data_IF_117662995591
#
_entry.id   IF_117662995591
#
_cell.length_a   1.000
_cell.length_b   1.000
_cell.length_c   1.000
_cell.angle_alpha   90.00
_cell.angle_beta   90.00
_cell.angle_gamma   90.00
#
_symmetry.space_group_name_H-M   'P 1'
#
loop_
_entity.id
_entity.type
_entity.pdbx_description
1 polymer ?
#
# COMPACT_ATOMS: atom_id res chain seq x y z
N UNK A 1 -34.05 -4.42 -0.61
CA UNK A 1 -32.43 -5.01 -0.05
C UNK A 1 -31.61 -4.31 0.78
N UNK A 2 -30.80 -3.93 1.50
CA UNK A 2 -29.81 -3.40 1.95
C UNK A 2 -28.60 -4.69 2.22
N UNK A 3 -27.57 -4.70 1.51
CA UNK A 3 -26.65 -5.47 1.14
C UNK A 3 -25.76 -4.56 2.34
N UNK A 4 -24.86 -5.31 3.42
CA UNK A 4 -23.78 -4.67 3.94
C UNK A 4 -22.34 -5.72 4.22
N UNK A 5 -20.95 -5.25 3.69
CA UNK A 5 -20.12 -6.41 4.23
C UNK A 5 -19.30 -5.69 5.22
N UNK A 6 -19.00 -6.58 6.50
CA UNK A 6 -17.48 -5.46 6.66
C UNK A 6 -16.38 -6.23 6.43
N UNK A 7 -15.66 -4.83 6.29
CA UNK A 7 -14.46 -5.23 5.50
C UNK A 7 -13.03 -5.34 7.10
N UNK A 8 -12.48 -6.26 7.03
CA UNK A 8 -11.61 -6.97 8.73
C UNK A 8 -10.34 -5.78 8.61
N UNK A 9 -9.51 -5.39 9.71
CA UNK A 9 -9.10 -4.61 9.90
C UNK A 9 -7.81 -4.67 8.85
N UNK A 10 -7.34 -6.16 8.20
CA UNK A 10 -6.42 -6.61 7.85
C UNK A 10 -6.45 -6.31 6.32
N UNK A 11 -7.23 -5.79 5.92
CA UNK A 11 -8.00 -5.82 4.22
C UNK A 11 -8.35 -4.45 3.68
N UNK A 12 -8.33 -2.99 3.08
CA UNK A 12 -8.66 -2.19 2.33
C UNK A 12 -9.74 -2.44 1.25
N UNK A 13 -10.60 -3.72 0.83
CA UNK A 13 -10.93 -3.55 -0.46
C UNK A 13 -11.72 -5.00 0.03
N UNK A 14 -13.34 -4.73 -0.72
CA UNK A 14 -14.20 -5.87 -0.48
C UNK A 14 -14.81 -5.96 -1.72
N UNK A 15 -15.62 -6.94 -2.54
CA UNK A 15 -16.18 -7.22 -3.67
C UNK A 15 -17.63 -7.00 -3.22
N UNK A 16 -18.55 -6.58 -4.25
CA UNK A 16 -19.67 -6.32 -4.25
C UNK A 16 -20.35 -7.36 -5.60
N UNK A 17 -20.66 -8.29 -5.26
CA UNK A 17 -21.44 -9.38 -6.45
C UNK A 17 -22.86 -9.07 -6.63
N UNK A 18 -23.20 -9.82 -7.60
CA UNK A 18 -24.74 -9.11 -7.77
C UNK A 18 -25.65 -8.53 -8.29
N UNK A 19 -24.60 -6.88 -8.70
CA UNK A 19 -25.33 -5.79 -8.65
C UNK A 19 -26.19 -5.96 -10.57
N UNK A 20 -27.03 -5.69 -10.63
CA UNK A 20 -27.83 -5.43 -11.80
C UNK A 20 -26.66 -4.67 -13.11
N UNK A 21 -26.97 -5.04 -13.84
CA UNK A 21 -26.59 -4.22 -15.33
C UNK A 21 -27.06 -3.20 -15.18
N UNK A 22 -26.23 -1.68 -15.86
CA UNK A 22 -27.17 -0.39 -16.68
C UNK A 22 -27.88 0.21 -15.00
N UNK A 23 -27.34 -0.53 -14.20
CA UNK A 23 -27.76 0.26 -12.78
C UNK A 23 -26.94 1.49 -11.88
N UNK A 24 -27.52 2.06 -11.15
CA UNK A 24 -26.56 2.80 -10.35
C UNK A 24 -26.62 2.89 -9.22
N UNK A 25 -25.73 2.04 -8.22
CA UNK A 25 -26.03 2.33 -6.62
C UNK A 25 -24.97 3.32 -6.20
N UNK A 26 -25.55 3.59 -4.66
CA UNK A 26 -24.88 4.07 -3.75
C UNK A 26 -24.44 3.41 -2.36
N UNK A 27 -22.81 3.47 -2.56
CA UNK A 27 -22.61 2.75 -1.11
C UNK A 27 -22.22 3.68 -0.16
N UNK A 28 -22.64 3.35 0.93
CA UNK A 28 -22.34 4.17 2.55
C UNK A 28 -21.10 3.68 3.00
N UNK A 29 -19.53 3.83 3.63
CA UNK A 29 -18.97 3.65 3.82
C UNK A 29 -19.15 3.63 5.50
N UNK A 30 -18.87 3.06 6.47
CA UNK A 30 -19.00 3.68 7.68
C UNK A 30 -17.40 2.83 8.47
N UNK A 31 -16.87 4.05 9.12
CA UNK A 31 -15.67 3.25 9.70
C UNK A 31 -15.84 3.40 10.73
N UNK A 32 -15.99 2.72 11.87
CA UNK A 32 -15.43 2.54 13.57
C UNK A 32 -14.30 1.87 14.27
N UNK A 33 -13.90 2.34 15.55
CA UNK A 33 -12.73 1.43 16.04
C UNK A 33 -13.43 1.38 17.60
N UNK A 34 -13.20 0.42 18.38
CA UNK A 34 -13.06 0.14 19.74
C UNK A 34 -12.07 0.79 20.51
N UNK A 35 -12.31 1.56 20.90
CA UNK A 35 -11.29 1.95 21.89
C UNK A 35 -11.98 1.55 23.26
N UNK A 36 -10.68 1.99 24.35
CA UNK A 36 -10.78 1.88 26.19
C UNK A 36 -11.10 2.89 26.16
N UNK A 37 -11.63 3.94 25.59
CA UNK A 37 -12.64 5.20 25.96
C UNK A 37 -14.40 5.17 25.22
N UNK A 38 -14.48 3.78 24.68
CA UNK A 38 -16.00 3.46 23.79
C UNK A 38 -16.00 3.38 22.28
N UNK A 39 -16.86 3.42 21.47
CA UNK A 39 -16.57 3.46 20.48
C UNK A 39 -16.74 4.84 19.80
N UNK A 40 -15.16 4.46 18.42
CA UNK A 40 -15.11 6.17 17.84
C UNK A 40 -15.54 5.76 16.47
N UNK A 41 -16.38 6.87 15.58
CA UNK A 41 -16.99 6.87 14.42
C UNK A 41 -15.84 7.24 13.72
N UNK A 42 -16.06 6.95 12.70
CA UNK A 42 -14.99 7.82 11.40
C UNK A 42 -16.20 8.42 10.56
N UNK A 43 -15.61 9.50 9.80
CA UNK A 43 -16.39 9.70 8.57
C UNK A 43 -16.88 9.22 7.72
N UNK A 44 -18.05 9.42 7.20
CA UNK A 44 -19.23 8.67 6.55
C UNK A 44 -18.89 8.55 5.01
N UNK A 45 -17.75 8.33 4.34
CA UNK A 45 -17.68 7.81 3.02
C UNK A 45 -19.09 7.47 1.93
N UNK A 46 -19.17 8.23 1.29
CA UNK A 46 -20.29 7.84 0.25
C UNK A 46 -19.46 7.66 -1.72
N UNK A 47 -19.54 6.65 -2.02
CA UNK A 47 -19.50 6.65 -3.65
C UNK A 47 -20.83 6.12 -4.22
N UNK A 48 -20.62 6.51 -5.65
CA UNK A 48 -21.38 5.92 -6.45
C UNK A 48 -20.90 4.89 -7.72
N UNK A 49 -21.65 3.48 -7.63
CA UNK A 49 -21.26 2.43 -8.65
C UNK A 49 -22.28 2.49 -9.59
N UNK A 50 -21.47 2.42 -10.79
CA UNK A 50 -22.05 2.57 -12.16
C UNK A 50 -22.20 1.20 -12.58
N UNK A 51 -23.08 0.24 -13.26
CA UNK A 51 -22.54 -1.12 -13.71
C UNK A 51 -23.31 -1.01 -15.17
N UNK A 52 -22.18 -1.42 -16.02
CA UNK A 52 -22.60 -1.73 -17.29
C UNK A 52 -23.33 -2.67 -17.72
N UNK A 53 -23.46 -2.76 -18.91
CA UNK A 53 -24.04 -3.75 -19.48
C UNK A 53 -23.33 -4.99 -19.82
N UNK A 54 -23.68 -6.17 -19.60
CA UNK A 54 -23.16 -7.31 -19.45
C UNK A 54 -22.90 -7.45 -20.87
N UNK A 55 -23.48 -7.38 -22.05
CA UNK A 55 -23.16 -7.55 -23.26
C UNK A 55 -21.93 -6.47 -23.49
N UNK A 56 -21.57 -6.08 -22.96
CA UNK A 56 -20.27 -5.15 -23.35
C UNK A 56 -18.95 -5.29 -22.59
N UNK A 57 -18.90 -6.50 -22.06
CA UNK A 57 -17.73 -6.79 -21.24
C UNK A 57 -16.56 -7.26 -21.86
N UNK A 58 -16.22 -6.95 -23.03
CA UNK A 58 -15.00 -6.51 -23.68
C UNK A 58 -14.08 -5.65 -23.13
N UNK A 59 -13.57 -5.53 -22.23
CA UNK A 59 -12.94 -4.88 -21.70
C UNK A 59 -12.34 -3.51 -21.84
N UNK A 60 -13.67 -2.63 -21.67
CA UNK A 60 -13.04 -1.28 -21.69
C UNK A 60 -12.29 -0.71 -20.70
N UNK A 61 -11.13 -1.25 -20.86
CA UNK A 61 -9.88 -0.44 -19.68
C UNK A 61 -9.64 1.10 -19.87
N UNK A 62 -11.01 1.71 -20.24
CA UNK A 62 -10.70 3.39 -19.86
C UNK A 62 -11.35 4.01 -18.89
N UNK A 63 -10.45 4.47 -17.91
CA UNK A 63 -11.61 5.12 -17.12
C UNK A 63 -12.52 6.21 -17.32
N UNK A 64 -13.77 6.13 -16.66
CA UNK A 64 -14.83 7.18 -16.85
C UNK A 64 -14.37 8.25 -16.92
N UNK A 65 -14.26 9.15 -18.14
CA UNK A 65 -13.88 10.57 -17.90
C UNK A 65 -15.15 11.81 -17.67
N UNK A 66 -14.72 11.86 -15.74
CA UNK A 66 -15.89 12.54 -15.00
C UNK A 66 -15.46 13.74 -15.41
N UNK A 67 -16.75 14.31 -16.08
CA UNK A 67 -16.76 16.09 -16.43
C UNK A 67 -16.84 16.84 -14.93
N UNK A 68 -16.23 16.43 -14.06
CA UNK A 68 -16.43 17.57 -12.96
C UNK A 68 -14.83 17.20 -12.45
N UNK A 69 -13.94 18.24 -13.08
CA UNK A 69 -12.74 18.89 -12.97
C UNK A 69 -11.81 18.58 -11.50
N UNK A 70 -11.75 16.93 -10.86
CA UNK A 70 -11.35 16.49 -9.72
C UNK A 70 -10.17 15.73 -10.66
N UNK A 71 -9.05 16.11 -10.50
CA UNK A 71 -8.20 15.47 -11.18
C UNK A 71 -7.03 14.86 -10.04
N UNK A 72 -7.95 13.40 -9.57
CA UNK A 72 -7.25 12.60 -9.21
C UNK A 72 -6.35 11.45 -9.81
N UNK A 73 -5.17 12.17 -10.10
CA UNK A 73 -4.83 11.18 -11.02
C UNK A 73 -3.49 10.29 -9.82
N UNK A 74 -3.97 9.04 -9.50
CA UNK A 74 -2.80 8.44 -8.77
C UNK A 74 -2.59 7.69 -10.28
N UNK A 75 -1.09 7.35 -10.30
CA UNK A 75 -0.33 6.64 -11.51
C UNK A 75 -0.36 5.52 -11.02
N UNK A 76 -1.07 4.57 -11.81
CA UNK A 76 -1.41 3.31 -11.54
C UNK A 76 -0.94 2.98 -12.92
N UNK A 77 1.03 2.37 -12.85
CA UNK A 77 1.98 2.61 -14.02
C UNK A 77 2.07 0.72 -13.61
N UNK A 78 0.61 0.03 -14.45
CA UNK A 78 1.31 -1.16 -14.41
C UNK A 78 1.39 -1.06 -15.77
N UNK A 79 3.00 -0.84 -16.08
CA UNK A 79 3.14 -1.32 -18.08
C UNK A 79 3.79 -2.77 -17.00
N UNK A 80 3.23 -3.48 -17.87
CA UNK A 80 3.75 -4.77 -18.53
C UNK A 80 4.59 -4.50 -19.46
N UNK A 81 6.13 -4.24 -19.12
CA UNK A 81 7.30 -3.85 -19.90
C UNK A 81 7.72 -5.16 -19.58
N UNK A 82 7.72 -6.38 -20.54
CA UNK A 82 8.67 -7.45 -20.54
C UNK A 82 10.06 -6.67 -21.70
N UNK A 83 11.52 -6.84 -21.22
CA UNK A 83 12.50 -6.48 -21.36
C UNK A 83 13.67 -5.45 -20.87
N UNK A 84 13.71 -5.90 -19.87
CA UNK A 84 15.42 -5.82 -19.71
C UNK A 84 16.39 -5.70 -18.55
N UNK A 85 17.03 -7.00 -17.91
CA UNK A 85 17.96 -7.05 -16.91
C UNK A 85 18.29 -5.86 -16.02
N UNK A 86 17.38 -6.33 -14.87
CA UNK A 86 18.21 -5.95 -13.73
C UNK A 86 18.02 -7.00 -12.27
N UNK A 87 18.71 -7.55 -11.85
CA UNK A 87 19.15 -8.89 -10.91
C UNK A 87 18.44 -8.56 -8.89
N UNK A 88 17.98 -6.94 -9.38
CA UNK A 88 17.83 -6.41 -8.38
C UNK A 88 16.49 -6.61 -7.83
N UNK A 89 15.44 -7.68 -8.16
CA UNK A 89 13.94 -7.48 -7.87
C UNK A 89 13.89 -7.20 -6.01
N UNK A 90 13.31 -6.70 -5.70
CA UNK A 90 12.48 -5.95 -4.51
C UNK A 90 10.94 -5.98 -4.62
N UNK A 91 10.34 -6.96 -3.56
CA UNK A 91 8.76 -6.77 -3.28
C UNK A 91 8.21 -6.09 -1.99
N UNK A 92 7.74 -4.98 -2.29
CA UNK A 92 7.25 -4.09 -0.84
C UNK A 92 5.68 -4.40 -0.78
N UNK A 93 4.94 -4.85 0.63
CA UNK A 93 4.08 -5.38 0.93
C UNK A 93 2.87 -4.09 1.19
N UNK A 94 2.23 -4.51 0.88
CA UNK A 94 0.87 -2.81 0.93
C UNK A 94 1.15 -3.02 2.17
N UNK A 95 1.33 -1.48 2.92
CA UNK A 95 1.42 -1.10 4.18
C UNK A 95 0.07 -1.56 5.10
N UNK A 96 0.41 -2.24 6.21
CA UNK A 96 -0.56 -2.23 7.45
C UNK A 96 -0.49 -1.56 8.71
N UNK A 97 -1.70 -1.37 9.64
CA UNK A 97 -1.43 -0.62 10.62
C UNK A 97 -1.64 -1.60 11.90
N UNK A 98 -0.75 -1.73 12.99
CA UNK A 98 -0.82 -2.57 14.11
C UNK A 98 0.07 -1.73 15.45
N UNK A 99 -0.63 -0.53 15.74
CA UNK A 99 -0.25 0.21 17.09
C UNK A 99 0.61 1.54 16.19
N UNK A 100 1.02 0.98 15.25
CA UNK A 100 1.74 1.77 13.96
C UNK A 100 2.09 1.83 12.76
N UNK A 101 2.16 2.40 11.77
CA UNK A 101 2.05 2.25 10.44
C UNK A 101 3.37 1.06 9.94
N UNK A 102 3.17 0.20 9.11
CA UNK A 102 4.51 -0.56 9.38
C UNK A 102 4.35 -1.16 7.75
N UNK A 103 5.15 -1.52 6.82
CA UNK A 103 5.58 -2.50 5.71
C UNK A 103 6.03 -3.68 5.60
N UNK A 104 6.32 -4.40 5.19
CA UNK A 104 7.35 -5.83 4.58
C UNK A 104 7.96 -5.77 3.55
N UNK A 105 9.44 -5.31 3.54
CA UNK A 105 9.99 -5.66 2.01
C UNK A 105 11.23 -6.81 2.21
N UNK A 106 10.96 -7.56 0.40
CA UNK A 106 11.47 -8.86 0.50
C UNK A 106 12.32 -8.51 -0.64
N UNK A 107 13.64 -9.20 -0.47
CA UNK A 107 14.54 -9.35 -2.05
C UNK A 107 14.66 -10.84 -1.96
N UNK A 108 14.07 -12.27 -1.76
CA UNK A 108 14.43 -13.13 -1.72
C UNK A 108 14.69 -13.60 -3.54
N UNK A 109 14.68 -12.72 -4.56
CA UNK A 109 14.26 -13.06 -5.70
C UNK A 109 15.81 -11.70 -6.22
N UNK A 110 16.04 -11.08 -5.44
CA UNK A 110 17.43 -10.59 -6.06
C UNK A 110 18.36 -11.45 -5.70
N UNK A 111 19.19 -10.85 -7.02
CA UNK A 111 20.95 -12.10 -6.98
C UNK A 111 22.07 -11.36 -5.38
N UNK A 112 21.46 -10.55 -4.86
CA UNK A 112 22.17 -10.11 -3.69
C UNK A 112 21.14 -11.47 -1.83
N UNK A 113 20.58 -11.89 -2.34
CA UNK A 113 19.97 -12.49 -1.78
C UNK A 113 20.52 -13.52 -2.25
N UNK A 114 21.44 -14.37 -1.03
CA UNK A 114 22.34 -15.52 -1.67
C UNK A 114 21.91 -16.98 -0.60
N UNK A 115 21.89 -17.96 -0.46
CA UNK A 115 21.53 -18.85 0.92
C UNK A 115 22.89 -18.66 1.35
N UNK A 116 24.34 -18.05 1.78
CA UNK A 116 25.32 -17.80 2.39
C UNK A 116 24.50 -16.72 3.50
N UNK A 117 25.07 -17.14 4.90
CA UNK A 117 24.39 -16.19 5.72
C UNK A 117 25.06 -14.88 5.63
N UNK A 118 24.30 -14.00 5.27
CA UNK A 118 24.80 -12.26 5.24
C UNK A 118 23.59 -11.36 5.84
N UNK A 119 24.77 -10.51 6.03
CA UNK A 119 23.65 -9.78 6.84
C UNK A 119 23.49 -8.12 6.12
N UNK A 120 22.34 -7.93 6.10
CA UNK A 120 21.63 -7.06 5.04
C UNK A 120 21.58 -5.96 6.16
N UNK A 121 21.87 -4.08 5.50
CA UNK A 121 21.20 -3.41 5.97
C UNK A 121 20.18 -2.12 5.36
N UNK A 122 19.16 -2.44 5.35
CA UNK A 122 18.07 -1.61 5.52
C UNK A 122 18.01 -0.36 5.86
N UNK A 123 18.37 0.57 4.74
CA UNK A 123 18.37 2.04 5.17
C UNK A 123 16.89 2.84 4.13
N UNK A 124 16.12 3.26 5.38
CA UNK A 124 14.81 3.92 4.33
C UNK A 124 14.97 5.25 5.18
N UNK A 125 14.33 5.81 4.24
CA UNK A 125 14.55 7.72 4.18
C UNK A 125 13.36 8.37 4.07
N UNK A 126 12.57 9.06 5.17
CA UNK A 126 11.67 9.45 4.36
C UNK A 126 11.62 11.10 3.85
N UNK A 127 10.76 10.77 2.74
CA UNK A 127 10.53 12.07 1.97
C UNK A 127 10.16 13.20 1.96
N UNK A 128 8.91 13.44 0.99
CA UNK A 128 7.59 14.26 1.07
C UNK A 128 6.71 13.98 2.00
N UNK A 129 6.06 14.45 2.82
CA UNK A 129 4.92 14.04 3.17
C UNK A 129 3.47 15.35 2.68
N UNK A 130 2.49 15.05 2.64
CA UNK A 130 1.46 16.00 1.83
C UNK A 130 1.09 16.47 3.10
N UNK A 131 1.21 18.16 2.81
CA UNK A 131 0.63 19.10 4.09
C UNK A 131 -0.72 19.11 4.56
N UNK A 132 -1.04 18.05 5.70
CA UNK A 132 -2.21 18.02 6.46
C UNK A 132 -1.98 18.09 7.33
N UNK A 133 -1.21 17.21 7.96
CA UNK A 133 -0.64 16.61 9.30
C UNK A 133 0.08 17.71 10.33
N UNK A 134 -0.38 18.43 10.74
CA UNK A 134 -0.36 19.75 11.97
C UNK A 134 0.51 19.36 13.16
N UNK A 135 0.81 17.97 13.41
CA UNK A 135 1.20 17.12 14.84
C UNK A 135 1.77 16.14 14.44
N UNK A 136 2.61 15.61 13.33
CA UNK A 136 3.56 14.65 13.42
C UNK A 136 5.14 14.71 13.06
N UNK A 137 5.73 15.17 13.85
CA UNK A 137 7.02 15.06 14.16
C UNK A 137 7.79 13.61 14.55
N UNK A 138 7.72 12.36 13.40
CA UNK A 138 8.86 11.55 13.67
C UNK A 138 9.98 12.36 13.85
N UNK A 139 11.07 12.68 14.50
CA UNK A 139 11.83 13.15 14.15
C UNK A 139 13.13 12.18 14.07
N UNK A 140 12.82 11.03 13.22
CA UNK A 140 13.97 10.51 12.39
C UNK A 140 13.95 10.47 10.94
N UNK A 141 14.39 11.11 9.97
CA UNK A 141 13.93 10.83 8.56
C UNK A 141 14.53 9.91 8.02
N UNK A 142 15.63 9.13 9.07
CA UNK A 142 16.19 8.25 8.20
C UNK A 142 16.07 6.94 9.16
N UNK A 143 15.90 5.74 9.31
CA UNK A 143 15.70 4.45 9.52
C UNK A 143 17.21 3.59 9.11
N UNK A 144 17.79 3.00 10.24
CA UNK A 144 18.45 2.00 9.47
C UNK A 144 18.31 0.78 10.46
N UNK A 145 18.25 -0.80 9.76
CA UNK A 145 17.46 -2.09 9.94
C UNK A 145 18.67 -2.88 9.84
N UNK A 146 19.41 -3.56 10.26
CA UNK A 146 20.23 -4.86 10.59
C UNK A 146 19.13 -6.35 10.27
N UNK A 147 19.30 -7.13 9.28
CA UNK A 147 18.48 -8.25 9.14
C UNK A 147 19.89 -9.08 8.61
N UNK A 148 19.77 -10.73 8.81
CA UNK A 148 20.22 -11.62 8.44
C UNK A 148 19.11 -12.92 7.29
N UNK A 149 18.03 -11.96 7.47
CA UNK A 149 17.07 -12.77 5.84
C UNK A 149 16.97 -11.57 4.94
N UNK A 150 16.60 -11.99 3.67
CA UNK A 150 16.41 -11.29 2.44
C UNK A 150 14.86 -11.01 2.87
N UNK A 151 14.76 -10.63 4.03
CA UNK A 151 13.17 -9.43 4.50
C UNK A 151 13.61 -8.70 5.50
N UNK A 152 12.35 -7.55 5.72
CA UNK A 152 13.00 -6.61 6.69
C UNK A 152 11.09 -6.28 6.43
N UNK A 153 11.04 -6.00 8.36
CA UNK A 153 9.74 -5.13 8.72
C UNK A 153 9.78 -4.25 8.62
N UNK A 154 9.60 -2.79 8.41
CA UNK A 154 9.39 -1.26 8.19
C UNK A 154 8.86 -0.80 9.02
N UNK A 155 8.90 -0.28 10.30
CA UNK A 155 7.73 0.14 11.14
C UNK A 155 7.61 1.46 11.61
N UNK A 156 6.91 2.77 12.61
CA UNK A 156 7.19 4.11 12.48
C UNK A 156 6.74 4.56 10.95
N UNK A 157 6.25 4.14 10.25
CA UNK A 157 5.59 4.94 8.99
C UNK A 157 4.63 5.92 9.16
N UNK A 158 5.10 7.27 8.57
CA UNK A 158 3.73 7.87 8.22
C UNK A 158 3.05 7.87 7.14
N UNK A 159 1.27 8.24 7.39
CA UNK A 159 0.54 8.06 6.06
C UNK A 159 0.89 9.63 5.19
N UNK A 160 0.53 9.25 4.00
CA UNK A 160 0.78 10.70 3.01
C UNK A 160 1.74 10.96 2.87
N UNK A 161 2.97 10.37 3.50
CA UNK A 161 4.66 10.75 3.14
C UNK A 161 5.57 9.39 1.84
N UNK A 162 6.13 10.14 1.35
CA UNK A 162 6.96 9.52 0.20
C UNK A 162 8.24 8.47 1.16
N UNK A 163 8.69 7.21 0.93
CA UNK A 163 9.71 6.60 1.06
C UNK A 163 10.59 6.34 0.07
N UNK A 164 12.05 6.64 0.56
CA UNK A 164 13.22 5.67 -0.08
C UNK A 164 13.80 4.59 0.48
N UNK A 165 14.34 3.44 0.09
CA UNK A 165 14.88 2.57 0.46
C UNK A 165 16.08 1.94 -0.58
N UNK A 166 17.09 1.78 0.72
CA UNK A 166 18.37 1.44 0.39
C UNK A 166 18.63 0.33 1.23
N UNK A 167 19.14 -1.16 0.12
CA UNK A 167 19.71 -2.40 0.39
C UNK A 167 20.83 -2.49 0.48
N UNK A 168 21.77 -2.86 1.46
CA UNK A 168 23.10 -3.26 1.19
C UNK A 168 23.78 -4.36 1.81
N UNK A 169 24.74 -5.13 1.38
CA UNK A 169 25.22 -6.10 2.21
C UNK A 169 26.55 -5.88 2.51
N UNK A 170 26.41 -5.65 4.05
CA UNK A 170 27.04 -5.76 5.65
C UNK A 170 27.66 -6.65 5.14
N UNK A 171 28.74 -7.19 4.01
CA UNK A 171 29.83 -7.87 3.74
C UNK A 171 30.87 -8.02 4.92
N UNK A 172 30.30 -8.72 5.66
CA UNK A 172 31.48 -9.03 7.21
C UNK A 172 32.76 -9.69 6.29
N UNK A 173 33.68 -8.79 6.36
CA UNK A 173 35.39 -9.19 5.88
C UNK A 173 35.91 -9.64 7.53
N UNK A 174 35.32 -11.00 7.25
CA UNK A 174 36.38 -12.08 7.68
C UNK A 174 37.98 -11.42 7.79
N UNK A 175 37.71 -10.71 8.75
CA UNK A 175 39.43 -10.50 9.52
C UNK A 175 39.86 -11.70 9.65
N UNK A 176 40.75 -12.03 8.48
CA UNK A 176 41.92 -12.96 8.77
C UNK A 176 42.91 -12.34 8.68
#
# INVERSE_FOLDING_TARGET
>A
DRHSVIVPSHTTQSELSGLFPNSVYIVEIHASVDSSEGELHGEKGIIFIRTLNATTSKIVREPPIDETGFDLAVPTTSAEDEEDNSDNNVDVQTPFFDGELQTTVNWINSRACSPEKKTFIVTVKRGTCREYQLNQHSDKPVQEIRVEECSATISGLTFDCDYSLEIFDSGEKKVS
#
